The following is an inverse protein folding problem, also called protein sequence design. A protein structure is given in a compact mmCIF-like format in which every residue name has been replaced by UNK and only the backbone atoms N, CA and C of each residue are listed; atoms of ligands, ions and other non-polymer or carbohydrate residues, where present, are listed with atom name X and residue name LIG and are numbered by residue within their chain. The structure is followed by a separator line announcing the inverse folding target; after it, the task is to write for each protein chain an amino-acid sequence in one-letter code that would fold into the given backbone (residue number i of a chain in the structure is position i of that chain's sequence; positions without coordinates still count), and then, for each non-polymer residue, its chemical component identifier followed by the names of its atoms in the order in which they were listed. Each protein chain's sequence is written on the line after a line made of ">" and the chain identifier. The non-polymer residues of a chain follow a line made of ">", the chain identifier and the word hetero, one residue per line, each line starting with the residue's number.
data_IF_513317080053
#
_entry.id   IF_513317080053
#
_cell.length_a   1.000
_cell.length_b   1.000
_cell.length_c   1.000
_cell.angle_alpha   90.00
_cell.angle_beta   90.00
_cell.angle_gamma   90.00
#
_symmetry.space_group_name_H-M   'P 1'
#
loop_
_entity.id
_entity.type
_entity.pdbx_description
1 polymer ?
#
# COMPACT_ATOMS: atom_id res chain seq x y z
N UNK A 1 -7.74 -1.29 17.01
CA UNK A 1 -8.05 -2.48 16.42
C UNK A 1 -6.61 -2.34 15.65
N UNK A 2 -6.00 -3.40 15.25
CA UNK A 2 -4.81 -3.82 14.39
C UNK A 2 -5.31 -4.42 13.20
N UNK A 3 -4.45 -4.14 12.29
CA UNK A 3 -4.61 -5.06 11.07
C UNK A 3 -5.16 -6.84 10.77
N UNK A 4 -4.24 -7.24 12.01
CA UNK A 4 -4.80 -8.41 12.73
C UNK A 4 -5.92 -8.64 12.88
N UNK A 5 -6.49 -7.73 13.72
CA UNK A 5 -8.40 -8.00 14.04
C UNK A 5 -9.02 -7.60 12.88
N UNK A 6 -8.73 -6.76 11.50
CA UNK A 6 -9.64 -6.22 11.14
C UNK A 6 -9.40 -7.60 9.15
N UNK A 7 -8.54 -8.48 9.31
CA UNK A 7 -8.76 -9.55 8.68
C UNK A 7 -9.22 -11.06 9.41
N UNK A 8 -8.94 -10.99 10.62
CA UNK A 8 -9.75 -12.02 11.49
C UNK A 8 -11.25 -11.65 11.50
N UNK A 9 -11.34 -10.47 11.44
CA UNK A 9 -12.85 -10.13 11.04
C UNK A 9 -13.54 -9.99 10.03
N UNK A 10 -12.82 -10.10 8.80
CA UNK A 10 -13.10 -10.50 7.63
C UNK A 10 -13.98 -9.38 7.19
N UNK A 11 -13.10 -7.91 7.33
CA UNK A 11 -13.33 -6.52 7.08
C UNK A 11 -13.67 -6.57 5.89
N UNK A 12 -14.29 -5.87 4.96
CA UNK A 12 -14.44 -5.93 3.65
C UNK A 12 -13.78 -4.84 3.14
N UNK A 13 -13.02 -4.78 1.37
CA UNK A 13 -12.24 -4.58 1.10
C UNK A 13 -12.19 -2.58 1.09
N UNK A 14 -13.80 -2.05 1.34
CA UNK A 14 -13.78 -0.76 1.13
C UNK A 14 -13.32 -0.40 2.93
N UNK A 15 -13.14 -1.28 4.17
CA UNK A 15 -13.29 -1.06 5.29
C UNK A 15 -12.01 -0.99 5.18
N UNK A 16 -11.13 -1.73 4.93
CA UNK A 16 -9.50 -2.24 4.98
C UNK A 16 -8.93 -0.74 3.92
N UNK A 17 -9.65 -0.65 3.17
CA UNK A 17 -9.17 0.75 2.25
C UNK A 17 -9.46 2.02 3.51
N UNK A 18 -10.06 2.43 4.02
CA UNK A 18 -10.36 2.93 4.52
C UNK A 18 -9.50 3.42 6.14
N UNK A 19 -9.53 1.96 6.44
CA UNK A 19 -8.55 1.82 8.08
C UNK A 19 -7.52 2.19 7.63
N UNK A 20 -6.50 1.75 6.37
CA UNK A 20 -5.21 2.32 5.82
C UNK A 20 -5.19 3.65 5.55
N UNK A 21 -6.08 4.14 5.41
CA UNK A 21 -5.70 5.82 5.15
C UNK A 21 -6.17 6.64 5.75
N UNK A 22 -7.24 6.23 7.24
CA UNK A 22 -7.40 7.37 8.09
C UNK A 22 -6.36 7.48 9.02
N UNK A 23 -5.14 6.78 9.05
CA UNK A 23 -4.13 7.44 10.00
C UNK A 23 -3.05 8.51 9.63
N UNK A 24 -2.56 8.63 10.76
CA UNK A 24 -1.24 10.03 10.59
C UNK A 24 -0.13 9.47 9.36
N UNK A 25 0.33 10.26 8.72
CA UNK A 25 1.22 10.08 7.64
C UNK A 25 2.87 9.96 8.42
N UNK A 26 3.03 8.90 8.58
CA UNK A 26 4.69 9.25 8.87
C UNK A 26 5.64 8.86 8.01
N UNK A 27 7.08 9.23 8.34
CA UNK A 27 7.97 9.20 6.88
C UNK A 27 8.54 8.02 7.34
N UNK A 28 8.67 7.56 6.36
CA UNK A 28 9.42 6.08 6.35
C UNK A 28 10.93 5.99 5.55
N UNK A 29 12.15 5.25 5.95
CA UNK A 29 13.07 5.52 5.36
C UNK A 29 13.26 4.11 4.60
N UNK A 30 13.41 4.01 3.01
CA UNK A 30 13.77 2.75 2.69
C UNK A 30 14.81 2.84 1.91
N UNK A 31 15.66 1.62 1.74
CA UNK A 31 16.74 1.41 0.74
C UNK A 31 16.56 0.38 -0.21
N UNK A 32 16.31 1.01 -1.44
CA UNK A 32 16.12 0.03 -2.34
C UNK A 32 17.23 0.40 -3.30
N UNK A 33 17.88 -0.98 -4.33
CA UNK A 33 18.38 -1.12 -5.54
C UNK A 33 18.20 0.51 -6.56
N UNK A 34 19.45 0.45 -7.32
CA UNK A 34 19.18 1.94 -7.93
C UNK A 34 18.17 1.44 -9.33
N UNK A 35 18.52 0.53 -9.93
CA UNK A 35 17.76 0.20 -10.78
C UNK A 35 16.33 -0.16 -10.48
N UNK A 36 16.00 -0.45 -9.45
CA UNK A 36 14.43 -0.84 -8.94
C UNK A 36 13.61 0.37 -8.90
N UNK A 37 14.44 1.59 -8.18
CA UNK A 37 14.20 2.91 -7.97
C UNK A 37 13.80 3.98 -9.22
N UNK A 38 14.54 3.81 -10.33
CA UNK A 38 14.48 4.40 -11.64
C UNK A 38 13.16 3.27 -12.30
N UNK A 39 13.28 2.33 -12.60
CA UNK A 39 12.03 1.72 -12.98
C UNK A 39 10.66 1.79 -12.22
N UNK A 40 10.66 1.95 -10.94
CA UNK A 40 9.62 2.58 -10.21
C UNK A 40 8.97 4.00 -10.49
N UNK A 41 9.99 4.86 -10.82
CA UNK A 41 9.76 6.06 -11.28
C UNK A 41 9.22 6.24 -12.32
N UNK A 42 9.83 5.54 -13.34
CA UNK A 42 9.29 5.57 -15.01
C UNK A 42 7.63 4.81 -14.75
N UNK A 43 7.70 4.04 -14.19
CA UNK A 43 6.34 3.04 -14.20
C UNK A 43 5.08 4.02 -13.54
N UNK A 44 6.00 5.21 -12.41
CA UNK A 44 4.82 6.01 -11.56
C UNK A 44 4.46 7.22 -12.37
N UNK A 45 5.47 7.20 -13.14
CA UNK A 45 5.56 9.04 -14.52
C UNK A 45 4.21 8.60 -15.82
N UNK A 46 4.78 7.09 -16.39
CA UNK A 46 3.72 6.13 -17.23
C UNK A 46 2.60 6.44 -16.43
N UNK A 47 1.97 6.25 -15.63
CA UNK A 47 0.92 6.43 -15.05
C UNK A 47 0.27 7.57 -14.39
N UNK A 48 0.76 8.68 -13.99
CA UNK A 48 0.20 9.82 -13.77
C UNK A 48 0.62 9.50 -12.23
N UNK A 49 1.35 8.94 -11.42
CA UNK A 49 1.87 8.82 -10.28
C UNK A 49 3.05 9.10 -9.97
N UNK A 50 2.97 9.52 -8.75
CA UNK A 50 4.22 9.69 -7.78
C UNK A 50 5.09 8.82 -7.57
N UNK A 51 6.32 8.55 -7.26
CA UNK A 51 6.88 6.90 -6.55
C UNK A 51 5.69 6.68 -4.76
N UNK A 52 5.60 7.82 -4.26
CA UNK A 52 5.23 7.63 -3.37
C UNK A 52 4.09 7.35 -2.98
N UNK A 53 3.16 7.38 -4.45
CA UNK A 53 2.34 7.53 -4.94
C UNK A 53 1.79 5.45 -5.06
N UNK A 54 2.71 5.19 -5.78
CA UNK A 54 2.77 3.92 -6.24
C UNK A 54 3.34 3.18 -5.41
N UNK A 55 3.72 3.30 -4.25
CA UNK A 55 4.26 2.47 -2.99
C UNK A 55 3.10 2.23 -1.78
N UNK A 56 2.62 3.30 -1.90
CA UNK A 56 1.13 3.60 -1.08
C UNK A 56 0.12 2.58 -1.87
N UNK A 57 -0.14 2.44 -2.90
CA UNK A 57 -0.94 1.55 -3.76
C UNK A 57 -0.81 0.28 -3.63
N UNK A 58 0.46 0.18 -3.82
CA UNK A 58 1.11 -1.39 -3.90
C UNK A 58 1.16 -2.22 -2.44
N UNK A 59 1.30 -1.33 -1.72
CA UNK A 59 0.95 -1.78 -0.45
C UNK A 59 -0.66 -1.94 0.55
N UNK A 60 -1.48 -1.07 -0.23
CA UNK A 60 -2.87 -1.17 0.14
C UNK A 60 -3.30 -2.59 -0.83
N UNK A 61 -2.80 -2.36 -2.12
CA UNK A 61 -3.12 -4.05 -3.06
C UNK A 61 -2.51 -5.07 -2.08
N UNK A 62 -1.34 -5.27 -1.70
CA UNK A 62 -1.17 -6.29 -1.21
C UNK A 62 -1.73 -6.45 0.29
N UNK A 63 -1.76 -5.44 1.24
CA UNK A 63 -2.87 -5.62 2.15
C UNK A 63 -4.34 -6.13 2.37
N UNK A 64 -5.34 -5.81 1.21
CA UNK A 64 -6.16 -5.84 0.85
C UNK A 64 -6.27 -7.50 0.47
N UNK A 65 -5.62 -7.78 -0.87
CA UNK A 65 -5.53 -9.08 -1.37
C UNK A 65 -5.66 -10.48 0.15
N UNK A 66 -4.71 -9.83 0.83
CA UNK A 66 -4.59 -10.96 1.92
C UNK A 66 -5.80 -11.14 2.51
N UNK A 67 -6.52 -10.33 2.29
CA UNK A 67 -8.05 -10.41 2.81
C UNK A 67 -9.32 -11.46 2.17
N UNK A 68 -8.98 -11.28 0.89
CA UNK A 68 -9.58 -12.09 -0.18
C UNK A 68 -9.18 -13.65 -0.34
N UNK A 69 -8.21 -14.10 0.44
CA UNK A 69 -7.17 -15.21 0.56
C UNK A 69 -7.83 -16.25 1.88
N UNK A 70 -8.79 -15.82 2.57
CA UNK A 70 -9.01 -16.37 3.64
C UNK A 70 -10.62 -16.97 3.53
#
# INVERSE_FOLDING_TARGET
>A
MGYKDLVESGASTPEMQSYLTDSELVTVTLRLPRTMRDSAKEYATLNGLNFTSLVKQCLIEKLTASCERN
#
